data_IF_901927173710
#
_entry.id   IF_901927173710
#
_cell.length_a   1.000
_cell.length_b   1.000
_cell.length_c   1.000
_cell.angle_alpha   90.00
_cell.angle_beta   90.00
_cell.angle_gamma   90.00
#
_symmetry.space_group_name_H-M   'P 1'
#
loop_
_entity.id
_entity.type
_entity.pdbx_description
1 polymer ?
#
# COMPACT_ATOMS: atom_id res chain seq x y z
N UNK A 1 -16.63 0.95 25.42
CA UNK A 1 -16.37 0.69 23.71
C UNK A 1 -16.43 -0.49 23.60
N UNK A 2 -17.28 -1.67 22.98
CA UNK A 2 -17.27 -2.76 22.30
C UNK A 2 -16.29 -2.54 21.34
N UNK A 3 -15.04 -3.56 21.25
CA UNK A 3 -13.87 -3.39 20.42
C UNK A 3 -15.02 -4.07 18.98
N UNK A 4 -14.56 -3.47 17.65
CA UNK A 4 -15.53 -4.42 16.30
C UNK A 4 -15.09 -5.75 16.22
N UNK A 5 -15.90 -6.80 16.57
CA UNK A 5 -15.66 -8.41 15.99
C UNK A 5 -15.63 -8.12 14.52
N UNK A 6 -14.44 -8.66 14.13
CA UNK A 6 -14.69 -9.20 12.83
C UNK A 6 -15.70 -9.95 12.21
N UNK A 7 -17.00 -9.90 11.64
CA UNK A 7 -17.77 -10.83 11.10
C UNK A 7 -17.40 -11.84 10.13
N UNK A 8 -17.84 -12.91 10.17
CA UNK A 8 -17.45 -14.01 9.53
C UNK A 8 -17.12 -15.22 10.16
N UNK A 9 -16.92 -16.35 8.91
CA UNK A 9 -16.48 -18.13 9.77
C UNK A 9 -15.14 -17.63 9.48
N UNK A 10 -14.10 -18.09 10.86
CA UNK A 10 -12.58 -18.20 10.67
C UNK A 10 -12.57 -19.71 9.89
N UNK A 11 -12.04 -19.53 8.37
CA UNK A 11 -11.88 -20.73 7.48
C UNK A 11 -10.13 -21.36 8.14
N UNK A 12 -9.80 -20.75 8.53
CA UNK A 12 -7.98 -20.79 8.65
C UNK A 12 -7.40 -20.10 9.66
N UNK A 13 -6.18 -21.03 10.52
CA UNK A 13 -5.74 -20.51 11.40
C UNK A 13 -4.56 -21.03 11.32
N UNK A 14 -3.68 -20.14 11.16
CA UNK A 14 -2.00 -20.73 11.69
C UNK A 14 -1.16 -20.12 12.45
N UNK A 15 -0.08 -20.04 12.66
CA UNK A 15 0.64 -19.22 13.76
C UNK A 15 2.37 -19.50 13.03
N UNK A 16 3.27 -18.27 13.54
CA UNK A 16 4.63 -18.41 13.33
C UNK A 16 5.08 -17.76 15.21
N UNK A 17 6.55 -17.26 14.61
CA UNK A 17 7.16 -17.00 16.17
C UNK A 17 6.40 -15.11 16.46
N UNK A 18 5.83 -14.71 15.79
CA UNK A 18 5.15 -13.57 15.63
C UNK A 18 3.77 -12.89 16.55
N UNK A 19 3.11 -14.19 16.10
CA UNK A 19 2.19 -14.54 16.36
C UNK A 19 0.84 -15.28 15.79
N UNK A 20 -0.56 -15.39 16.02
CA UNK A 20 -1.64 -15.89 15.13
C UNK A 20 -1.65 -14.82 13.83
N UNK A 21 -2.25 -15.97 12.69
CA UNK A 21 -2.96 -15.14 10.90
C UNK A 21 -3.83 -16.12 11.08
N UNK A 22 -4.94 -15.42 10.97
CA UNK A 22 -6.27 -15.94 10.80
C UNK A 22 -7.16 -15.64 9.27
N UNK A 23 -7.96 -16.11 8.50
CA UNK A 23 -8.61 -16.19 7.66
C UNK A 23 -9.75 -16.35 7.92
N UNK A 24 -10.87 -15.42 7.70
CA UNK A 24 -12.12 -15.08 8.05
C UNK A 24 -12.68 -14.51 6.50
N UNK A 25 -13.94 -15.65 6.54
CA UNK A 25 -14.98 -15.26 5.10
C UNK A 25 -16.02 -14.87 5.89
N UNK A 26 -16.98 -14.00 4.99
CA UNK A 26 -17.75 -13.18 5.25
C UNK A 26 -18.27 -13.25 3.58
N UNK A 27 -19.51 -13.59 3.04
CA UNK A 27 -20.62 -14.06 2.21
C UNK A 27 -19.27 -13.27 1.08
N UNK A 28 -19.25 -11.78 1.03
CA UNK A 28 -18.34 -11.38 0.11
C UNK A 28 -17.29 -11.11 0.11
N UNK A 29 -16.43 -11.03 1.52
CA UNK A 29 -14.91 -11.02 1.33
C UNK A 29 -14.49 -12.16 1.89
N UNK A 30 -13.08 -12.13 2.26
CA UNK A 30 -12.14 -12.59 2.80
C UNK A 30 -10.96 -12.01 3.38
N UNK A 31 -11.05 -11.72 5.07
CA UNK A 31 -10.23 -10.53 6.01
C UNK A 31 -9.03 -11.71 6.25
N UNK A 32 -7.75 -11.37 5.94
CA UNK A 32 -6.48 -11.53 7.13
C UNK A 32 -6.67 -10.73 8.07
N UNK A 33 -6.43 -11.28 9.16
CA UNK A 33 -6.30 -10.60 10.84
C UNK A 33 -5.23 -11.57 11.45
N UNK A 34 -4.59 -10.94 12.64
CA UNK A 34 -3.51 -11.39 13.07
C UNK A 34 -3.94 -11.30 14.62
N UNK A 35 -4.88 -10.71 15.40
CA UNK A 35 -5.80 -10.64 16.31
C UNK A 35 -7.20 -11.39 16.80
N UNK A 36 -8.21 -11.11 15.28
CA UNK A 36 -9.33 -11.56 15.32
C UNK A 36 -10.33 -9.76 15.71
N UNK A 37 -9.54 -9.27 15.85
CA UNK A 37 -9.75 -7.76 16.10
C UNK A 37 -9.94 -6.65 14.96
N UNK A 38 -8.69 -6.45 14.37
CA UNK A 38 -8.58 -5.55 13.23
C UNK A 38 -8.06 -6.55 11.99
N UNK A 39 -8.62 -5.71 11.13
CA UNK A 39 -8.69 -6.03 9.08
C UNK A 39 -7.26 -5.93 9.23
N UNK A 40 -6.13 -6.82 8.87
CA UNK A 40 -5.37 -6.76 8.59
C UNK A 40 -5.22 -6.15 7.08
N UNK A 41 -5.86 -6.66 6.12
CA UNK A 41 -5.79 -7.19 4.76
C UNK A 41 -7.63 -7.14 4.52
N UNK A 42 -8.27 -7.08 3.41
CA UNK A 42 -9.58 -7.38 2.72
C UNK A 42 -9.75 -7.58 1.68
N UNK A 43 -10.21 -8.15 0.98
CA UNK A 43 -10.27 -8.76 -0.71
C UNK A 43 -11.71 -8.75 -1.07
N UNK A 44 -12.41 -8.21 -2.04
CA UNK A 44 -13.37 -8.81 -2.69
C UNK A 44 -13.57 -10.70 -3.08
N UNK A 45 -13.84 -11.34 -2.80
CA UNK A 45 -14.01 -12.82 -3.35
C UNK A 45 -14.04 -13.14 -4.69
N UNK A 46 -15.02 -12.20 -4.91
CA UNK A 46 -15.58 -11.87 -6.54
C UNK A 46 -14.40 -10.85 -7.06
N UNK A 47 -13.63 -10.34 -7.14
CA UNK A 47 -13.12 -9.43 -7.62
C UNK A 47 -11.73 -8.87 -6.62
N UNK A 48 -10.59 -10.02 -6.30
CA UNK A 48 -9.80 -9.32 -5.25
C UNK A 48 -8.78 -8.66 -6.14
N UNK A 49 -8.75 -8.10 -7.03
CA UNK A 49 -7.99 -7.05 -7.36
C UNK A 49 -8.68 -5.67 -7.03
N UNK A 50 -9.55 -5.50 -6.64
CA UNK A 50 -10.82 -4.46 -6.62
C UNK A 50 -10.47 -3.97 -4.97
N UNK A 51 -9.82 -3.26 -4.54
CA UNK A 51 -9.27 -2.86 -2.92
C UNK A 51 -10.52 -2.52 -2.72
N UNK A 52 -10.92 -3.01 -1.01
CA UNK A 52 -12.24 -2.93 -0.39
C UNK A 52 -12.05 -1.61 0.61
N UNK A 53 -11.10 -1.83 1.08
CA UNK A 53 -10.53 -0.12 1.90
C UNK A 53 -10.36 0.99 1.70
N UNK A 54 -10.80 1.76 1.74
CA UNK A 54 -11.00 3.63 1.14
C UNK A 54 -9.34 3.68 0.99
N UNK A 55 -8.02 3.78 2.04
CA UNK A 55 -7.41 3.70 2.50
C UNK A 55 -6.31 3.06 0.68
N UNK A 56 -6.52 1.71 0.65
CA UNK A 56 -5.97 1.27 -0.05
C UNK A 56 -6.10 1.27 -1.78
N UNK A 57 -7.66 1.99 -1.90
CA UNK A 57 -8.03 2.42 -3.15
C UNK A 57 -7.32 3.79 -3.33
N UNK A 58 -7.04 4.44 -2.34
CA UNK A 58 -6.54 5.85 -2.53
C UNK A 58 -4.81 5.70 -2.65
N UNK A 59 -4.63 4.73 -2.10
CA UNK A 59 -2.77 4.29 -2.43
C UNK A 59 -2.65 4.02 -4.09
N UNK A 60 -3.49 3.82 -4.72
CA UNK A 60 -3.82 3.28 -6.31
C UNK A 60 -3.55 4.90 -6.98
N UNK A 61 -3.91 6.12 -6.48
CA UNK A 61 -4.09 7.38 -6.83
C UNK A 61 -2.92 7.70 -7.71
N UNK A 62 -1.45 7.48 -7.44
CA UNK A 62 -0.35 7.77 -8.23
C UNK A 62 -0.53 7.20 -9.51
N UNK A 63 -1.30 6.15 -9.75
CA UNK A 63 -1.39 5.61 -11.27
C UNK A 63 -2.13 6.63 -11.63
N UNK A 64 -2.99 7.39 -11.78
CA UNK A 64 -3.31 8.16 -12.78
C UNK A 64 -2.41 9.45 -13.28
N UNK A 65 -1.48 9.52 -13.07
CA UNK A 65 -0.33 10.35 -13.03
C UNK A 65 1.04 9.93 -13.87
N UNK A 66 1.51 8.51 -13.70
CA UNK A 66 2.52 7.58 -13.79
C UNK A 66 1.81 6.51 -14.33
N UNK A 67 2.13 5.62 -15.57
CA UNK A 67 2.64 4.41 -15.66
C UNK A 67 4.08 3.65 -15.45
N UNK A 68 3.81 2.80 -14.32
CA UNK A 68 5.43 1.86 -13.96
C UNK A 68 6.00 0.75 -14.53
N UNK A 69 6.99 0.87 -15.05
CA UNK A 69 7.69 -0.63 -15.67
C UNK A 69 7.60 -0.90 -14.21
N UNK A 70 8.07 -0.94 -13.51
CA UNK A 70 8.65 -1.05 -11.87
C UNK A 70 8.24 -0.39 -10.38
N UNK A 71 7.43 -1.54 -9.83
CA UNK A 71 6.85 -1.25 -8.43
C UNK A 71 7.50 -2.16 -7.23
N UNK A 72 7.53 -1.32 -6.07
CA UNK A 72 7.58 -2.06 -5.08
C UNK A 72 6.79 -1.83 -3.90
N UNK A 73 5.88 -3.27 -3.38
CA UNK A 73 5.61 -3.11 -2.21
C UNK A 73 6.19 -3.52 -0.77
N UNK A 74 6.09 -2.52 -0.26
CA UNK A 74 7.00 -3.19 1.55
C UNK A 74 5.63 -3.57 2.21
N UNK A 75 5.43 -4.51 3.03
CA UNK A 75 3.89 -5.11 3.47
C UNK A 75 3.21 -5.44 2.47
N UNK A 76 2.90 -6.62 2.68
CA UNK A 76 1.68 -8.01 1.72
C UNK A 76 0.56 -7.81 2.16
N UNK A 77 0.73 -8.17 3.66
CA UNK A 77 -1.18 -8.97 4.21
C UNK A 77 -1.41 -9.94 3.27
N UNK A 78 -2.49 -9.74 2.93
CA UNK A 78 -3.54 -10.82 1.99
C UNK A 78 -2.96 -10.20 0.07
N UNK A 79 -2.16 -9.59 -0.12
CA UNK A 79 -2.17 -9.34 -0.87
C UNK A 79 -3.14 -8.21 -1.85
N UNK A 80 -3.87 -7.51 -1.22
CA UNK A 80 -4.86 -6.26 -2.10
C UNK A 80 -3.94 -5.61 -2.36
N UNK A 81 -2.89 -4.67 -2.38
CA UNK A 81 -2.29 -3.72 -3.39
C UNK A 81 -1.85 -4.36 -4.58
N UNK A 82 -1.41 -5.64 -4.02
CA UNK A 82 -0.10 -6.74 -5.02
C UNK A 82 -1.05 -7.23 -6.06
N UNK A 83 -2.54 -7.48 -5.65
CA UNK A 83 -3.37 -7.54 -6.86
C UNK A 83 -4.22 -6.74 -7.75
N UNK A 84 -4.09 -5.62 -6.79
CA UNK A 84 -4.47 -4.46 -7.84
C UNK A 84 -3.42 -3.60 -8.53
N UNK A 85 -2.27 -3.59 -8.33
CA UNK A 85 -1.44 -3.05 -9.11
C UNK A 85 -1.01 -4.37 -9.73
N UNK A 86 -0.90 -5.50 -9.98
CA UNK A 86 -0.97 -6.35 -10.75
C UNK A 86 -1.38 -6.45 -12.16
N UNK A 87 -3.09 -5.86 -11.76
CA UNK A 87 -3.96 -6.17 -12.60
C UNK A 87 -4.21 -4.81 -13.01
N UNK A 88 -3.84 -3.66 -12.81
CA UNK A 88 -4.07 -1.99 -13.32
C UNK A 88 -2.90 -2.41 -14.27
N UNK A 89 -1.60 -2.98 -14.20
CA UNK A 89 -0.61 -2.34 -15.15
C UNK A 89 0.02 -4.32 -15.67
N UNK A 90 -0.53 -4.81 -16.82
CA UNK A 90 -0.01 -5.63 -17.50
C UNK A 90 1.44 -5.91 -17.82
N UNK A 91 2.10 -5.18 -17.59
CA UNK A 91 3.69 -4.84 -18.19
C UNK A 91 4.48 -4.55 -16.68
N UNK A 92 3.97 -4.56 -16.28
CA UNK A 92 4.55 -3.87 -14.94
C UNK A 92 5.38 -4.98 -14.18
N UNK A 93 6.67 -5.23 -13.85
CA UNK A 93 6.91 -6.22 -12.52
C UNK A 93 6.56 -5.42 -10.99
N UNK A 94 6.24 -6.35 -10.60
CA UNK A 94 5.29 -5.98 -8.85
C UNK A 94 6.83 -7.03 -8.31
N UNK A 95 7.44 -6.26 -7.23
CA UNK A 95 8.30 -6.79 -5.99
C UNK A 95 7.48 -6.31 -4.74
N UNK A 96 7.11 -7.52 -4.19
CA UNK A 96 6.83 -7.39 -2.95
C UNK A 96 7.69 -7.85 -2.00
N UNK A 97 7.50 -6.90 -0.55
CA UNK A 97 8.72 -7.23 0.65
C UNK A 97 7.87 -8.00 1.73
N UNK A 98 7.84 -8.81 2.52
CA UNK A 98 7.26 -9.60 3.64
C UNK A 98 7.51 -10.20 4.16
N UNK A 99 7.81 -9.81 5.74
CA UNK A 99 9.08 -10.28 6.30
C UNK A 99 8.29 -11.52 7.34
N UNK A 100 7.04 -11.75 6.92
CA UNK A 100 6.35 -13.24 7.80
C UNK A 100 6.42 -14.36 6.50
N UNK A 101 7.24 -15.38 6.23
CA UNK A 101 6.85 -16.05 5.47
C UNK A 101 5.46 -17.39 5.95
N UNK A 102 4.74 -17.35 6.63
CA UNK A 102 3.43 -17.76 6.61
C UNK A 102 2.49 -16.99 6.21
N UNK A 103 2.74 -15.59 6.48
CA UNK A 103 1.70 -14.64 5.68
C UNK A 103 1.73 -14.98 4.28
N UNK A 104 2.78 -15.10 3.38
CA UNK A 104 3.07 -15.35 1.90
C UNK A 104 2.28 -16.56 1.78
N UNK A 105 2.64 -17.68 2.70
CA UNK A 105 1.79 -19.13 2.06
C UNK A 105 0.71 -18.82 2.22
N UNK A 106 0.05 -18.33 3.56
CA UNK A 106 -1.42 -18.02 3.78
C UNK A 106 -2.07 -17.28 2.18
N UNK A 107 -1.46 -15.64 2.10
CA UNK A 107 -1.80 -15.04 0.50
C UNK A 107 -1.86 -16.23 -0.78
N UNK A 108 -0.92 -16.82 -0.81
CA UNK A 108 -1.21 -17.61 -1.96
C UNK A 108 -1.58 -18.87 -1.95
N UNK A 109 -2.48 -19.68 -0.63
CA UNK A 109 -3.33 -20.67 -0.73
C UNK A 109 -5.03 -20.14 -0.20
N UNK A 110 -4.99 -18.89 0.04
CA UNK A 110 -6.02 -18.36 0.53
C UNK A 110 -6.65 -17.55 -0.21
N UNK A 111 -5.88 -16.09 -0.85
CA UNK A 111 -5.97 -15.12 -0.87
C UNK A 111 -5.55 -14.92 -2.39
N UNK A 112 -5.61 -16.02 -3.19
CA UNK A 112 -5.60 -16.16 -4.63
C UNK A 112 -4.26 -15.08 -5.15
N UNK A 113 -3.51 -15.18 -4.35
CA UNK A 113 -2.48 -14.33 -4.71
C UNK A 113 -1.31 -14.62 -6.54
N UNK A 114 -1.39 -13.75 -7.47
CA UNK A 114 -0.88 -14.25 -8.80
C UNK A 114 0.27 -14.81 -8.66
N UNK A 115 0.31 -16.06 -8.98
CA UNK A 115 1.77 -16.66 -9.89
C UNK A 115 2.18 -16.27 -11.06
N UNK A 116 3.10 -15.69 -10.77
CA UNK A 116 4.41 -15.07 -12.30
C UNK A 116 5.20 -14.23 -12.41
N UNK A 117 6.07 -14.37 -12.94
CA UNK A 117 7.37 -14.31 -13.07
C UNK A 117 7.05 -12.50 -13.00
N UNK A 118 6.26 -11.92 -13.23
CA UNK A 118 6.01 -10.48 -12.82
C UNK A 118 6.22 -10.10 -11.40
N UNK A 119 5.61 -11.13 -10.49
CA UNK A 119 4.98 -10.91 -9.36
C UNK A 119 6.38 -11.90 -8.43
N UNK A 120 7.57 -10.81 -7.76
CA UNK A 120 8.77 -11.25 -6.99
C UNK A 120 7.96 -10.70 -5.59
N UNK A 121 8.27 -12.32 -5.19
CA UNK A 121 7.91 -11.59 -3.42
C UNK A 121 9.73 -12.23 -2.66
N UNK A 122 10.08 -10.73 -2.11
CA UNK A 122 10.72 -10.99 -1.21
C UNK A 122 10.61 -11.36 0.82
N UNK A 123 11.45 -12.26 1.25
CA UNK A 123 11.05 -12.38 2.09
C UNK A 123 12.42 -11.57 3.19
N UNK A 124 11.80 -10.68 3.93
CA UNK A 124 12.75 -10.07 4.66
C UNK A 124 12.51 -8.59 5.37
N UNK A 125 12.83 -8.17 6.26
CA UNK A 125 12.52 -6.66 6.66
C UNK A 125 12.70 -5.74 5.95
N UNK A 126 11.76 -4.95 5.51
CA UNK A 126 11.38 -3.62 4.62
C UNK A 126 12.38 -2.81 4.84
N UNK A 127 12.88 -2.14 5.97
CA UNK A 127 14.01 -1.41 5.77
C UNK A 127 15.36 -1.83 5.62
N UNK A 128 15.72 -2.92 5.12
CA UNK A 128 16.86 -3.79 5.24
C UNK A 128 16.77 -4.03 3.07
N UNK A 129 15.79 -4.47 3.16
CA UNK A 129 15.43 -4.69 1.52
C UNK A 129 15.30 -3.19 0.61
N UNK A 130 14.64 -2.26 1.08
CA UNK A 130 15.00 -0.80 0.40
C UNK A 130 15.97 -0.35 0.62
N UNK A 131 16.76 -0.73 1.56
CA UNK A 131 18.28 0.20 1.57
C UNK A 131 19.10 -0.42 0.40
N UNK A 132 19.04 -2.00 0.35
CA UNK A 132 19.87 -2.90 -0.57
C UNK A 132 18.81 -2.43 -2.09
N UNK A 133 18.13 -1.76 -2.49
CA UNK A 133 17.56 -1.74 -3.90
C UNK A 133 18.48 -0.53 -4.65
N UNK A 134 18.83 -1.16 -6.04
CA UNK A 134 19.77 0.02 -6.32
C UNK A 134 18.96 1.45 -6.64
N UNK A 135 19.68 2.43 -7.12
CA UNK A 135 19.40 3.92 -6.96
C UNK A 135 18.20 3.76 -8.63
N UNK A 136 17.46 4.31 -8.21
CA UNK A 136 16.27 4.55 -9.45
C UNK A 136 16.10 3.44 -9.99
N UNK A 137 15.78 2.23 -9.24
CA UNK A 137 15.33 0.80 -9.85
C UNK A 137 13.82 0.96 -9.96
N UNK A 138 13.07 1.53 -9.08
CA UNK A 138 11.05 1.45 -9.16
C UNK A 138 10.91 2.83 -9.11
N UNK A 139 9.50 2.83 -9.61
CA UNK A 139 8.74 4.22 -9.96
C UNK A 139 8.26 4.22 -9.02
N UNK A 140 7.24 3.84 -8.89
CA UNK A 140 6.60 3.45 -7.28
C UNK A 140 6.82 2.73 -5.87
N UNK A 141 6.95 3.34 -4.84
CA UNK A 141 6.79 2.36 -3.67
C UNK A 141 5.87 2.86 -2.35
N UNK A 142 4.93 1.65 -2.43
CA UNK A 142 4.31 1.29 -1.72
C UNK A 142 4.54 0.68 -0.11
N UNK A 143 4.08 1.58 1.05
CA UNK A 143 4.23 1.30 2.23
C UNK A 143 2.72 0.89 2.61
N UNK A 144 2.70 -0.38 3.02
CA UNK A 144 1.76 -0.96 4.27
C UNK A 144 2.54 -1.75 4.82
N UNK A 145 3.36 -1.14 6.21
CA UNK A 145 3.61 -2.36 7.29
C UNK A 145 2.83 -1.94 8.54
N UNK A 146 2.10 -2.56 8.74
CA UNK A 146 1.49 -2.99 9.97
C UNK A 146 1.90 -4.04 10.48
N UNK A 147 1.77 -4.09 12.46
CA UNK A 147 1.37 -5.28 13.15
C UNK A 147 0.36 -5.50 13.42
N UNK A 148 -0.30 -6.50 14.55
CA UNK A 148 -1.61 -6.41 14.96
C UNK A 148 -2.20 -5.41 15.38
N UNK A 149 -1.42 -4.46 16.07
CA UNK A 149 -2.66 -3.52 16.23
C UNK A 149 -1.95 -2.12 15.98
N UNK A 150 -0.21 -1.93 15.78
CA UNK A 150 0.44 -0.51 15.18
C UNK A 150 0.82 -0.41 13.96
N UNK A 151 1.12 0.68 12.97
CA UNK A 151 1.86 0.64 12.23
C UNK A 151 3.29 0.76 12.66
N UNK A 152 4.35 0.18 11.74
CA UNK A 152 5.39 -0.41 12.18
C UNK A 152 6.30 1.18 12.54
N UNK A 153 7.41 0.87 13.62
CA UNK A 153 8.06 2.59 13.26
C UNK A 153 9.18 2.71 12.20
N UNK A 154 9.34 1.60 11.92
CA UNK A 154 9.70 1.79 10.49
C UNK A 154 10.04 2.72 9.52
N UNK A 155 8.36 2.89 9.21
CA UNK A 155 7.95 3.60 8.04
C UNK A 155 8.42 5.31 8.34
N UNK A 156 8.43 5.17 9.77
CA UNK A 156 8.39 6.52 10.70
C UNK A 156 10.13 6.95 10.64
N UNK A 157 11.15 6.37 10.41
CA UNK A 157 12.21 6.53 10.43
C UNK A 157 12.78 7.11 9.34
N UNK A 158 13.63 8.81 9.47
CA UNK A 158 14.34 9.12 8.49
C UNK A 158 15.24 8.45 7.48
N UNK A 159 15.88 7.48 7.77
CA UNK A 159 16.58 6.64 7.58
C UNK A 159 15.69 5.80 5.88
N UNK A 160 14.82 5.40 6.41
CA UNK A 160 13.65 4.30 6.10
C UNK A 160 12.94 5.57 4.09
N UNK A 161 12.90 6.94 4.40
CA UNK A 161 12.59 7.83 4.16
C UNK A 161 13.81 8.10 3.23
N UNK A 162 14.63 7.79 3.17
CA UNK A 162 15.84 8.37 2.28
C UNK A 162 16.44 7.16 1.89
N UNK A 163 15.99 5.84 2.14
CA UNK A 163 16.82 4.46 1.62
C UNK A 163 15.37 4.46 0.30
N UNK A 164 13.86 5.17 0.54
CA UNK A 164 13.24 5.07 0.11
C UNK A 164 13.51 5.85 -1.66
N UNK A 165 13.66 7.50 -0.86
CA UNK A 165 13.84 7.74 -1.92
C UNK A 165 14.98 7.74 -2.88
N UNK A 166 15.93 7.24 -2.23
CA UNK A 166 17.29 6.84 -3.19
C UNK A 166 16.78 5.63 -4.20
N UNK A 167 16.04 4.86 -4.09
CA UNK A 167 15.81 3.28 -5.05
C UNK A 167 14.81 4.07 -5.59
N UNK A 168 13.36 4.89 -6.09
CA UNK A 168 12.12 5.83 -6.69
C UNK A 168 13.76 6.53 -7.46
N UNK A 169 12.97 6.44 -9.16
CA UNK A 169 13.69 7.14 -10.06
C UNK A 169 13.29 9.07 -9.77
N UNK A 170 13.80 9.33 -10.91
CA UNK A 170 13.38 11.12 -10.48
C UNK A 170 11.99 11.51 -10.99
N UNK A 171 10.94 10.65 -11.37
CA UNK A 171 9.95 10.84 -12.00
C UNK A 171 8.91 10.01 -10.48
N UNK A 172 9.73 9.38 -9.87
CA UNK A 172 9.01 8.40 -9.05
C UNK A 172 8.35 8.89 -7.67
N UNK A 173 7.25 7.50 -7.35
CA UNK A 173 6.34 8.21 -5.80
C UNK A 173 6.43 7.61 -4.85
N UNK A 174 6.49 8.02 -3.26
CA UNK A 174 6.41 7.04 -2.42
C UNK A 174 5.12 7.19 -1.50
N UNK A 175 4.57 6.48 -1.38
CA UNK A 175 2.92 6.08 -0.77
C UNK A 175 3.22 5.56 -0.06
N UNK A 176 2.71 6.03 1.35
CA UNK A 176 2.71 6.02 3.07
C UNK A 176 1.38 5.39 3.16
N UNK A 177 1.19 4.39 3.83
CA UNK A 177 -0.12 4.58 5.02
C UNK A 177 0.45 4.30 6.19
N UNK A 178 -0.26 5.74 6.91
CA UNK A 178 -0.14 5.89 8.12
C UNK A 178 -1.54 6.57 8.41
N UNK A 179 -1.53 6.27 9.81
CA UNK A 179 -2.62 6.25 11.45
C UNK A 179 -3.13 8.02 11.20
N UNK A 180 -1.63 8.68 10.79
CA UNK A 180 -2.03 10.54 11.27
C UNK A 180 -0.69 10.55 10.65
N UNK A 181 -1.02 12.14 9.91
CA UNK A 181 0.08 12.72 8.76
C UNK A 181 0.82 12.82 10.16
N UNK A 182 2.43 12.86 9.67
CA UNK A 182 3.24 13.10 10.68
C UNK A 182 3.70 14.61 11.15
N UNK A 183 3.69 15.38 12.63
CA UNK A 183 3.71 16.31 13.14
C UNK A 183 4.80 17.31 11.82
N UNK A 184 4.04 18.69 11.71
CA UNK A 184 4.84 19.63 10.74
C UNK A 184 6.49 19.62 11.11
N UNK A 185 7.01 20.08 12.78
CA UNK A 185 7.91 20.07 13.35
C UNK A 185 8.43 18.94 13.48
N UNK A 186 8.59 18.02 12.75
CA UNK A 186 8.89 16.51 13.33
C UNK A 186 9.89 16.26 12.46
N UNK A 187 10.96 15.54 12.61
CA UNK A 187 12.56 15.55 11.85
C UNK A 187 11.74 14.54 10.87
N UNK A 188 10.51 13.66 11.24
CA UNK A 188 9.92 12.83 9.72
C UNK A 188 9.24 13.79 8.64
N UNK A 189 9.02 14.85 8.57
CA UNK A 189 7.89 15.79 7.97
C UNK A 189 9.30 17.12 7.13
N UNK A 190 10.13 17.03 8.35
CA UNK A 190 11.39 17.43 7.44
C UNK A 190 12.08 16.83 6.08
N UNK A 191 12.35 15.76 6.55
CA UNK A 191 12.98 14.57 5.99
C UNK A 191 11.86 14.17 4.15
N UNK A 192 10.75 14.32 5.00
CA UNK A 192 9.76 14.18 3.54
C UNK A 192 10.15 15.38 2.58
N UNK A 193 9.49 16.63 2.94
CA UNK A 193 9.98 17.58 2.61
C UNK A 193 10.98 18.08 1.84
N UNK A 194 12.14 17.58 2.56
CA UNK A 194 13.67 17.65 2.12
C UNK A 194 13.83 16.60 0.91
N UNK A 195 13.09 15.30 0.94
CA UNK A 195 13.49 14.50 -0.01
C UNK A 195 12.10 14.51 -1.35
N UNK A 196 11.41 14.91 -1.16
CA UNK A 196 10.20 15.32 -2.24
C UNK A 196 9.57 16.83 -2.53
N UNK A 197 10.00 17.40 -3.49
CA UNK A 197 9.27 18.72 -3.60
C UNK A 197 7.63 18.47 -3.49
N UNK A 198 6.88 17.61 -3.48
CA UNK A 198 5.37 17.24 -3.82
C UNK A 198 5.15 16.59 -2.62
N UNK A 199 4.59 17.00 -1.90
CA UNK A 199 3.39 15.88 -0.46
C UNK A 199 2.09 16.30 -0.77
N UNK A 200 1.50 15.04 -1.09
CA UNK A 200 -0.10 15.11 -0.57
C UNK A 200 -0.38 14.27 0.38
N UNK A 201 -1.88 14.50 0.90
CA UNK A 201 -2.19 13.67 1.48
C UNK A 201 -3.43 13.19 1.26
N UNK A 202 -4.56 12.41 1.44
CA UNK A 202 -5.45 11.70 1.54
C UNK A 202 -6.23 11.33 2.79
N UNK A 203 -7.26 11.46 3.58
CA UNK A 203 -7.72 11.11 4.80
C UNK A 203 -8.98 9.78 4.27
N UNK A 204 -8.37 8.69 4.62
CA UNK A 204 -9.82 7.80 4.84
C UNK A 204 -10.91 7.57 5.76
N UNK A 205 -11.73 7.53 5.48
CA UNK A 205 -13.12 7.45 6.60
C UNK A 205 -12.18 6.49 7.93
N UNK A 206 -11.54 5.82 7.80
CA UNK A 206 -10.98 4.33 8.45
C UNK A 206 -9.79 4.70 9.63
N UNK A 207 -9.70 6.71 9.42
CA UNK A 207 -8.27 7.07 10.03
C UNK A 207 -7.25 6.65 9.44
N UNK A 208 -7.19 6.10 8.11
CA UNK A 208 -5.89 6.16 7.69
C UNK A 208 -5.38 7.45 6.67
N UNK A 209 -4.04 7.71 7.25
CA UNK A 209 -3.69 8.85 6.25
C UNK A 209 -2.91 8.46 5.13
N UNK A 210 -3.40 8.43 3.79
CA UNK A 210 -1.91 7.90 2.71
C UNK A 210 -1.51 9.42 2.54
N UNK A 211 -0.27 9.11 2.44
CA UNK A 211 0.72 10.29 2.45
C UNK A 211 1.57 9.46 0.82
N UNK A 212 1.57 10.82 -0.30
CA UNK A 212 2.32 10.64 -1.47
C UNK A 212 3.20 11.61 -1.40
N UNK A 213 4.70 11.19 -1.85
CA UNK A 213 5.52 11.87 -1.82
C UNK A 213 6.12 11.59 -3.22
N UNK A 214 5.96 13.02 -4.15
CA UNK A 214 6.56 12.74 -5.55
C UNK A 214 7.72 13.75 -5.80
N UNK A 215 8.70 13.12 -6.16
CA UNK A 215 10.05 13.16 -6.66
C UNK A 215 9.94 14.52 -7.90
N UNK A 216 8.88 14.41 -8.81
CA UNK A 216 8.48 16.31 -9.46
C UNK A 216 7.96 16.70 -9.25
N UNK A 217 8.13 18.31 -9.09
CA UNK A 217 7.17 19.24 -8.66
C UNK A 217 5.60 18.67 -9.42
N UNK A 218 4.56 18.79 -8.97
CA UNK A 218 2.97 17.91 -9.69
C UNK A 218 2.15 18.99 -8.83
N UNK A 219 1.50 20.13 -9.68
CA UNK A 219 0.38 20.90 -9.39
C UNK A 219 0.24 21.86 -10.73
N UNK A 220 -1.06 21.93 -10.92
CA UNK A 220 -2.10 21.49 -10.42
C UNK A 220 -2.89 19.95 -11.05
N UNK A 221 -2.92 18.59 -10.08
CA UNK A 221 -3.60 17.90 -10.70
C UNK A 221 -4.71 18.08 -11.86
N UNK A 222 -4.59 17.87 -12.85
CA UNK A 222 -5.60 17.62 -13.39
C UNK A 222 -6.82 16.03 -13.12
N UNK A 223 -8.15 16.67 -12.95
CA UNK A 223 -9.06 16.02 -12.52
C UNK A 223 -9.82 15.28 -14.20
N UNK A 224 -9.18 15.80 -14.94
CA UNK A 224 -9.76 15.12 -16.20
C UNK A 224 -8.40 14.93 -17.46
N UNK A 225 -8.04 13.39 -16.94
CA UNK A 225 -6.86 13.07 -17.28
C UNK A 225 -7.48 12.25 -18.68
N UNK A 226 -7.31 12.21 -19.86
CA UNK A 226 -7.47 11.46 -20.96
C UNK A 226 -7.62 9.87 -20.76
N UNK A 227 -6.67 9.43 -19.87
CA UNK A 227 -6.79 7.74 -19.53
C UNK A 227 -7.41 7.64 -18.10
N UNK A 228 -8.19 8.15 -17.40
CA UNK A 228 -8.99 7.76 -16.17
C UNK A 228 -10.12 6.90 -16.67
N UNK A 229 -11.08 7.22 -17.40
CA UNK A 229 -11.80 6.37 -18.11
C UNK A 229 -11.24 4.86 -18.44
N UNK A 230 -9.99 4.88 -18.82
CA UNK A 230 -9.38 3.26 -18.73
C UNK A 230 -9.18 2.78 -17.41
N UNK A 231 -8.28 3.45 -16.56
CA UNK A 231 -8.31 3.25 -15.21
C UNK A 231 -9.90 3.01 -14.67
N UNK A 232 -10.78 3.71 -14.67
CA UNK A 232 -12.34 3.18 -14.39
C UNK A 232 -12.80 2.20 -14.45
N UNK A 233 -12.69 1.66 -16.20
CA UNK A 233 -13.01 0.68 -16.68
C UNK A 233 -12.37 -0.48 -16.26
N UNK A 234 -10.89 -0.88 -15.91
CA UNK A 234 -9.96 -1.82 -15.03
C UNK A 234 -10.23 -1.84 -13.79
N UNK A 235 -10.41 -0.70 -13.18
CA UNK A 235 -10.62 -0.82 -11.71
C UNK A 235 -10.94 0.63 -11.19
N UNK A 236 -12.70 -0.24 -10.71
CA UNK A 236 -13.82 0.52 -10.30
C UNK A 236 -13.59 0.99 -9.18
N UNK A 237 -12.78 1.79 -8.65
CA UNK A 237 -12.76 2.22 -7.42
C UNK A 237 -12.92 3.84 -6.92
N UNK A 238 -14.06 4.06 -8.09
CA UNK A 238 -14.19 5.84 -8.13
C UNK A 238 -13.20 6.81 -7.73
N UNK A 239 -11.98 6.72 -8.51
CA UNK A 239 -11.21 7.55 -9.20
C UNK A 239 -11.62 9.48 -8.96
N UNK A 240 -12.31 9.57 -9.89
CA UNK A 240 -12.63 11.01 -9.53
C UNK A 240 -12.91 11.58 -8.25
N UNK A 241 -13.53 10.99 -7.45
CA UNK A 241 -14.01 11.35 -5.92
C UNK A 241 -13.53 11.17 -5.02
N UNK A 242 -11.88 10.37 -5.04
CA UNK A 242 -11.01 9.98 -4.31
C UNK A 242 -9.88 11.44 -4.75
N UNK A 243 -9.69 11.24 -6.28
CA UNK A 243 -8.88 12.59 -6.29
C UNK A 243 -9.20 14.22 -5.58
N UNK A 244 -10.77 13.97 -5.78
CA UNK A 244 -11.09 15.45 -5.41
C UNK A 244 -10.47 15.23 -3.46
N UNK A 245 -10.02 14.68 -3.12
CA UNK A 245 -9.91 14.84 -1.58
C UNK A 245 -8.51 14.64 -1.13
N UNK A 246 -7.18 14.80 -2.24
CA UNK A 246 -6.22 14.96 -2.05
C UNK A 246 -6.09 16.26 -1.52
N UNK A 247 -5.11 16.69 -0.53
CA UNK A 247 -4.47 17.64 -0.32
C UNK A 247 -3.22 17.79 -0.21
N UNK A 248 -2.95 19.48 -0.58
CA UNK A 248 -1.49 19.27 -0.40
C UNK A 248 -1.01 20.16 1.25
N UNK A 249 0.09 19.25 1.12
CA UNK A 249 0.74 19.90 2.03
C UNK A 249 1.17 20.89 2.16
N UNK A 250 0.94 22.23 3.00
CA UNK A 250 1.93 23.33 3.06
C UNK A 250 3.71 23.07 3.03
N UNK A 251 4.01 22.94 2.09
CA UNK A 251 5.64 22.74 2.45
C UNK A 251 6.37 24.35 2.68
#
# INVERSE_FOLDING_TARGET
MQKPEIRGDIVHVTRDAVGNILVIDDRKHRVLSFDSVFEQSKIARAAPHVPVHEYSRAMLLPAAFATPEHVTVLGMGGGALAHGLYHLFPDCAVHVVELRPKVVEVAREWFGLPQSDRLEITLGDARKVVADLPPASTRMIFTDLYGADRMSPAQAQRRFIKDCSHALSDDGWLILNYHRPPDETSPLYRELVRQFPCLLYFRSRTNNTVIYGCKEPFYPWPLDLPHLATLESQLPIAWRKLMKKLMIAEV
#
